data_IF_680026179609
#
_entry.id   IF_680026179609
#
_cell.length_a   1.000
_cell.length_b   1.000
_cell.length_c   1.000
_cell.angle_alpha   90.00
_cell.angle_beta   90.00
_cell.angle_gamma   90.00
#
_symmetry.space_group_name_H-M   'P 1'
#
loop_
_entity.id
_entity.type
_entity.pdbx_description
1 polymer ?
#
# COMPACT_ATOMS: atom_id res chain seq x y z
N UNK A 1 -15.50 -20.86 -17.15
CA UNK A 1 -15.42 -20.09 -17.00
C UNK A 1 -14.98 -19.87 -16.74
N UNK A 2 -15.20 -19.49 -16.80
CA UNK A 2 -14.60 -18.73 -16.17
C UNK A 2 -14.23 -17.95 -15.95
N UNK A 3 -13.91 -18.03 -15.40
CA UNK A 3 -13.95 -17.67 -14.51
C UNK A 3 -13.09 -17.66 -14.61
N UNK A 4 -13.39 -17.83 -13.99
CA UNK A 4 -12.75 -17.21 -13.70
C UNK A 4 -11.87 -16.67 -13.42
N UNK A 5 -11.41 -17.26 -14.01
CA UNK A 5 -10.69 -16.44 -14.23
C UNK A 5 -10.42 -15.43 -13.82
N UNK A 6 -10.10 -15.54 -13.95
CA UNK A 6 -10.37 -15.05 -13.56
C UNK A 6 -9.87 -14.14 -12.22
N UNK A 7 -10.23 -14.93 -11.68
CA UNK A 7 -9.80 -14.13 -10.50
C UNK A 7 -9.25 -14.50 -10.02
N UNK A 8 -8.24 -14.93 -10.03
CA UNK A 8 -7.00 -15.83 -9.87
C UNK A 8 -5.99 -14.46 -9.50
N UNK A 9 -6.14 -13.97 -10.70
CA UNK A 9 -5.41 -12.47 -10.56
C UNK A 9 -5.84 -11.53 -9.80
N UNK A 10 -7.21 -11.85 -8.92
CA UNK A 10 -7.68 -11.02 -8.05
C UNK A 10 -7.19 -11.55 -6.59
N UNK A 11 -6.43 -12.41 -6.70
CA UNK A 11 -5.96 -12.71 -5.57
C UNK A 11 -5.71 -11.64 -4.34
N UNK A 12 -5.87 -11.69 -3.19
CA UNK A 12 -5.97 -10.48 -2.69
C UNK A 12 -4.68 -10.69 -1.93
N UNK A 13 -3.83 -9.80 -1.59
CA UNK A 13 -2.63 -9.98 -1.36
C UNK A 13 -2.52 -8.86 -0.33
N UNK A 14 -1.46 -9.07 0.66
CA UNK A 14 -1.46 -8.19 1.32
C UNK A 14 0.25 -8.07 1.92
N UNK A 15 0.38 -6.62 2.39
CA UNK A 15 1.78 -6.39 2.62
C UNK A 15 2.19 -5.66 3.57
N UNK A 16 3.07 -6.04 4.55
CA UNK A 16 3.02 -5.14 6.08
C UNK A 16 4.18 -4.26 6.02
N UNK A 17 4.10 -3.27 6.26
CA UNK A 17 5.29 -2.44 6.02
C UNK A 17 5.36 -0.97 6.90
N UNK A 18 6.28 -1.07 7.79
CA UNK A 18 7.05 0.06 8.42
C UNK A 18 7.53 1.45 7.79
N UNK A 19 6.62 2.39 7.83
CA UNK A 19 7.49 3.16 6.99
C UNK A 19 7.24 4.64 8.09
N UNK A 20 7.78 5.59 8.36
CA UNK A 20 7.87 6.56 8.98
C UNK A 20 7.16 7.74 8.05
N UNK A 21 5.94 8.57 8.27
CA UNK A 21 5.34 9.83 7.54
C UNK A 21 6.02 10.60 7.17
N UNK A 22 6.22 11.22 6.09
CA UNK A 22 6.55 11.87 5.41
C UNK A 22 6.10 13.13 5.05
N UNK A 23 6.93 14.16 4.76
CA UNK A 23 6.26 15.59 4.46
C UNK A 23 6.27 15.98 3.19
N UNK A 24 5.39 16.24 2.23
CA UNK A 24 5.52 16.77 0.41
C UNK A 24 4.68 18.16 0.50
N UNK A 25 5.53 19.11 0.55
CA UNK A 25 4.15 20.50 0.75
C UNK A 25 3.75 20.65 2.20
N UNK A 26 2.23 20.41 1.98
CA UNK A 26 1.89 20.51 2.82
C UNK A 26 0.71 19.29 3.63
N UNK A 27 1.30 17.97 3.07
CA UNK A 27 0.79 16.81 2.94
C UNK A 27 1.74 15.95 3.40
N UNK A 28 1.12 15.41 4.20
CA UNK A 28 1.99 14.15 5.53
C UNK A 28 1.85 12.45 4.94
N UNK A 29 2.61 12.23 4.07
CA UNK A 29 2.34 10.91 2.98
C UNK A 29 3.06 9.34 3.66
N UNK A 30 2.79 8.59 2.70
CA UNK A 30 3.97 7.52 3.11
C UNK A 30 4.41 7.41 1.82
N UNK A 31 5.61 7.14 1.58
CA UNK A 31 6.25 6.40 0.25
C UNK A 31 6.28 5.16 0.34
N UNK A 32 5.53 4.53 -0.75
CA UNK A 32 6.02 3.07 -0.84
C UNK A 32 7.36 2.37 -1.34
N UNK A 33 7.49 1.58 -0.81
CA UNK A 33 8.91 1.11 -1.03
C UNK A 33 9.36 0.83 -2.78
N UNK A 34 10.10 0.94 -2.75
CA UNK A 34 10.85 1.12 -4.36
C UNK A 34 10.49 -0.55 -4.69
N UNK A 35 10.85 -1.31 -3.67
CA UNK A 35 10.64 -2.87 -4.12
C UNK A 35 8.94 -3.54 -4.09
N UNK A 36 8.18 -2.81 -3.75
CA UNK A 36 6.74 -2.99 -4.16
C UNK A 36 5.80 -2.28 -5.01
N UNK A 37 6.65 -1.05 -5.97
CA UNK A 37 6.36 0.24 -6.85
C UNK A 37 5.54 -0.98 -7.68
N UNK A 38 6.01 -2.00 -8.32
CA UNK A 38 5.04 -2.49 -9.23
C UNK A 38 4.00 -3.32 -8.97
N UNK A 39 4.00 -3.77 -7.58
CA UNK A 39 2.58 -4.17 -7.24
C UNK A 39 1.85 -3.63 -6.62
N UNK A 40 2.15 -2.30 -6.40
CA UNK A 40 1.33 -0.73 -5.91
C UNK A 40 1.42 0.37 -6.88
N UNK A 41 0.86 -0.20 -7.86
CA UNK A 41 1.22 1.17 -9.08
C UNK A 41 -0.01 2.06 -8.82
N UNK A 42 0.35 3.57 -9.15
CA UNK A 42 -0.60 4.50 -9.38
C UNK A 42 -2.06 4.02 -9.98
N UNK A 43 -3.05 4.39 -9.41
CA UNK A 43 -4.25 4.19 -9.74
C UNK A 43 -4.54 2.47 -8.86
N UNK A 44 -3.77 2.17 -8.34
CA UNK A 44 -4.42 0.65 -7.15
C UNK A 44 -4.85 0.95 -6.00
N UNK A 45 -6.49 0.32 -5.58
CA UNK A 45 -7.04 0.71 -4.77
C UNK A 45 -6.41 0.15 -3.13
N UNK A 46 -6.67 0.22 -2.43
CA UNK A 46 -6.15 -0.14 -1.02
C UNK A 46 -6.46 -0.35 0.01
N UNK A 47 -6.44 -0.67 0.99
CA UNK A 47 -7.75 -0.82 2.21
C UNK A 47 -6.11 -0.47 3.35
N UNK A 48 -6.25 0.41 4.17
CA UNK A 48 -5.01 1.02 4.77
C UNK A 48 -5.57 0.84 6.38
N UNK A 49 -5.04 0.02 6.86
CA UNK A 49 -4.73 0.00 8.74
C UNK A 49 -3.44 0.30 9.04
N UNK A 50 -3.87 1.63 10.12
CA UNK A 50 -2.42 2.35 10.53
C UNK A 50 -2.28 2.10 12.11
N UNK A 51 -1.53 1.72 12.41
CA UNK A 51 -1.25 1.80 13.73
C UNK A 51 -0.04 2.21 13.96
N UNK A 52 -0.25 3.33 15.04
CA UNK A 52 1.01 4.05 15.19
C UNK A 52 1.81 3.90 16.06
N UNK A 53 3.27 3.27 15.62
CA UNK A 53 4.05 2.73 16.61
C UNK A 53 4.65 3.56 17.72
N UNK A 54 5.28 4.61 16.91
CA UNK A 54 5.38 5.83 17.88
C UNK A 54 5.41 7.03 17.30
N UNK A 55 4.93 7.60 18.42
CA UNK A 55 4.59 8.82 18.12
C UNK A 55 5.85 10.04 17.81
N UNK A 56 5.50 11.86 17.22
CA UNK A 56 6.46 12.01 16.50
C UNK A 56 7.07 13.19 17.97
N UNK A 57 8.56 12.84 18.48
CA UNK A 57 8.45 13.64 19.52
C UNK A 57 8.45 15.14 19.07
#
# INVERSE_FOLDING_TARGET
MWRKHNERKRKMRTYNIVKKIAKHGRQNIIVIPAMLQKELEAGTIVQLKIDVLKEKE
#
